data_IF_178267186538
#
_entry.id   IF_178267186538
#
_cell.length_a   1.000
_cell.length_b   1.000
_cell.length_c   1.000
_cell.angle_alpha   90.00
_cell.angle_beta   90.00
_cell.angle_gamma   90.00
#
_symmetry.space_group_name_H-M   'P 1'
#
loop_
_entity.id
_entity.type
_entity.pdbx_description
1 polymer ?
#
# COMPACT_ATOMS: atom_id res chain seq x y z
N UNK A 1 -18.92 -27.40 9.97
CA UNK A 1 -18.22 -25.55 9.89
C UNK A 1 -17.49 -25.11 8.72
N UNK A 2 -18.39 -24.12 8.79
CA UNK A 2 -18.34 -23.14 7.54
C UNK A 2 -16.94 -21.82 7.42
N UNK A 3 -15.92 -22.15 6.24
CA UNK A 3 -14.87 -21.43 6.71
C UNK A 3 -15.67 -20.02 5.99
N UNK A 4 -15.77 -19.13 6.71
CA UNK A 4 -16.52 -17.85 6.16
C UNK A 4 -15.80 -16.93 6.33
N UNK A 5 -14.29 -17.10 6.75
CA UNK A 5 -13.27 -15.78 6.82
C UNK A 5 -12.45 -15.11 5.99
N UNK A 6 -12.89 -15.84 4.42
CA UNK A 6 -12.56 -15.24 3.58
C UNK A 6 -13.40 -13.90 2.33
N UNK A 7 -14.69 -14.44 2.99
CA UNK A 7 -15.94 -13.71 2.74
C UNK A 7 -16.00 -12.60 2.97
N UNK A 8 -16.17 -12.61 4.50
CA UNK A 8 -15.84 -11.50 5.58
C UNK A 8 -14.78 -10.64 5.13
N UNK A 9 -13.81 -11.14 5.00
CA UNK A 9 -12.45 -10.61 4.87
C UNK A 9 -11.82 -9.57 3.76
N UNK A 10 -12.72 -10.08 2.24
CA UNK A 10 -12.99 -9.43 1.22
C UNK A 10 -14.33 -8.13 1.27
N UNK A 11 -15.37 -8.92 2.28
CA UNK A 11 -16.35 -7.24 2.44
C UNK A 11 -15.74 -6.33 3.15
N UNK A 12 -15.20 -6.51 4.15
CA UNK A 12 -14.38 -5.51 5.12
C UNK A 12 -13.27 -5.19 4.67
N UNK A 13 -12.52 -5.21 3.90
CA UNK A 13 -11.47 -4.57 2.79
C UNK A 13 -11.91 -3.33 2.07
N UNK A 14 -13.17 -4.01 0.87
CA UNK A 14 -13.79 -2.76 0.38
C UNK A 14 -14.70 -1.57 1.48
N UNK A 15 -14.86 -1.70 2.72
CA UNK A 15 -16.01 -0.62 3.55
C UNK A 15 -14.37 -0.50 4.33
N UNK A 16 -13.40 -0.32 4.65
CA UNK A 16 -12.27 0.16 5.17
C UNK A 16 -11.85 1.59 4.36
N UNK A 17 -11.91 2.66 5.30
CA UNK A 17 -11.79 4.08 4.40
C UNK A 17 -9.90 4.21 4.90
N UNK A 18 -9.37 4.21 3.71
CA UNK A 18 -7.90 4.24 3.73
C UNK A 18 -7.50 5.57 2.84
N UNK A 19 -8.55 6.41 2.78
CA UNK A 19 -8.05 7.65 2.15
C UNK A 19 -8.57 9.26 2.46
N UNK A 20 -8.48 9.90 2.35
CA UNK A 20 -8.95 11.67 2.74
C UNK A 20 -8.07 12.92 2.49
N UNK A 21 -8.80 13.87 2.35
CA UNK A 21 -7.89 14.96 2.03
C UNK A 21 -6.98 15.38 3.33
N UNK A 22 -6.37 15.99 2.95
CA UNK A 22 -5.61 16.52 3.62
C UNK A 22 -5.85 18.09 4.40
N UNK A 23 -6.11 18.35 5.32
CA UNK A 23 -6.81 19.41 6.34
C UNK A 23 -5.78 20.70 6.99
N UNK A 24 -4.57 19.85 7.07
CA UNK A 24 -3.53 20.48 7.78
C UNK A 24 -2.02 19.54 7.74
N UNK A 25 -0.75 19.94 7.52
CA UNK A 25 0.03 19.61 7.55
C UNK A 25 1.19 19.58 8.31
N UNK A 26 2.53 18.52 8.68
CA UNK A 26 3.22 18.74 9.71
C UNK A 26 3.95 19.72 9.74
N UNK A 27 4.25 20.24 10.82
CA UNK A 27 5.31 21.80 11.03
C UNK A 27 6.85 21.16 11.12
N UNK A 28 7.24 19.86 11.45
CA UNK A 28 8.23 19.55 11.92
C UNK A 28 8.99 18.63 10.55
N UNK A 29 8.41 18.07 9.38
CA UNK A 29 9.10 17.44 8.59
C UNK A 29 8.12 17.96 6.91
N UNK A 30 9.21 18.70 6.23
CA UNK A 30 9.16 18.79 4.64
C UNK A 30 8.46 17.20 4.38
N UNK A 31 7.20 17.09 4.06
CA UNK A 31 6.95 15.85 3.50
C UNK A 31 6.56 15.62 1.96
N UNK A 32 6.43 16.97 1.49
CA UNK A 32 5.53 17.44 -0.05
C UNK A 32 4.24 17.51 -0.12
N UNK A 33 3.61 17.09 0.56
CA UNK A 33 2.32 16.66 0.97
C UNK A 33 1.62 18.26 1.11
N UNK A 34 0.62 18.72 0.64
CA UNK A 34 -0.25 20.20 0.75
C UNK A 34 -1.77 19.84 1.10
N UNK A 35 -2.02 20.64 1.92
CA UNK A 35 -3.28 20.92 1.82
C UNK A 35 -4.24 20.89 0.57
N UNK A 36 -5.20 20.15 0.93
CA UNK A 36 -5.98 19.82 -0.23
C UNK A 36 -5.80 18.54 -1.23
N UNK A 37 -4.17 17.91 -0.77
CA UNK A 37 -3.70 16.31 -1.39
C UNK A 37 -4.66 15.61 -0.92
N UNK A 38 -5.05 14.61 -1.12
CA UNK A 38 -5.56 13.34 -1.04
C UNK A 38 -4.24 12.52 -0.06
N UNK A 39 -4.60 11.99 1.09
CA UNK A 39 -3.53 10.87 2.10
C UNK A 39 -3.91 9.56 1.43
N UNK A 40 -3.03 8.78 1.56
CA UNK A 40 -3.52 7.32 1.80
C UNK A 40 -3.07 6.76 3.24
N UNK A 41 -3.99 6.08 3.84
CA UNK A 41 -3.46 5.87 5.62
C UNK A 41 -3.89 4.38 6.20
N UNK A 42 -3.14 3.99 6.96
CA UNK A 42 -3.64 2.58 7.19
C UNK A 42 -5.06 2.96 8.32
N UNK A 43 -6.12 2.01 7.44
CA UNK A 43 -7.37 1.78 7.73
C UNK A 43 -7.66 2.23 9.39
N UNK A 44 -6.81 1.54 10.26
CA UNK A 44 -6.52 1.56 11.80
C UNK A 44 -7.30 3.43 12.50
N UNK A 45 -6.88 4.21 11.33
CA UNK A 45 -6.69 5.38 11.75
C UNK A 45 -8.47 5.67 12.40
N UNK A 46 -8.96 5.33 10.99
CA UNK A 46 -10.41 5.83 11.78
C UNK A 46 -11.16 4.71 12.55
N UNK A 47 -11.24 3.45 12.28
CA UNK A 47 -11.45 2.77 13.68
C UNK A 47 -10.83 2.38 14.66
N UNK A 48 -9.54 2.31 14.85
CA UNK A 48 -9.40 2.29 16.50
C UNK A 48 -8.15 3.06 16.77
N UNK A 49 -7.29 3.62 16.21
CA UNK A 49 -6.32 4.00 16.73
C UNK A 49 -6.20 5.38 16.21
N UNK A 50 -7.12 6.30 15.53
CA UNK A 50 -7.05 7.71 14.84
C UNK A 50 -7.38 8.21 16.37
N UNK A 51 -6.75 9.20 17.01
CA UNK A 51 -7.29 10.33 17.24
C UNK A 51 -8.16 11.65 16.39
N UNK A 52 -9.50 11.50 16.76
CA UNK A 52 -10.29 12.16 16.46
C UNK A 52 -9.77 14.10 17.09
N UNK A 53 -9.98 14.33 16.29
CA UNK A 53 -9.89 15.86 16.75
C UNK A 53 -11.20 16.37 17.17
N UNK A 54 -10.96 16.92 18.44
CA UNK A 54 -12.38 17.59 19.01
C UNK A 54 -13.05 18.33 18.67
N UNK A 55 -14.28 18.82 18.72
CA UNK A 55 -14.80 19.50 17.18
C UNK A 55 -15.74 19.21 16.41
N UNK A 56 -15.84 19.44 15.43
CA UNK A 56 -17.26 19.35 14.61
C UNK A 56 -16.95 18.80 13.60
N UNK A 57 -15.81 18.17 12.86
CA UNK A 57 -15.77 17.20 11.87
C UNK A 57 -15.27 15.64 12.18
N UNK A 58 -14.85 14.73 11.00
CA UNK A 58 -14.67 13.48 11.11
C UNK A 58 -13.08 13.84 10.83
N UNK A 59 -12.24 14.37 11.29
CA UNK A 59 -11.37 14.67 11.18
C UNK A 59 -10.06 14.50 11.69
N UNK A 60 -9.12 13.34 11.72
CA UNK A 60 -8.06 12.43 12.56
C UNK A 60 -6.84 13.06 11.92
N UNK A 61 -5.79 12.86 13.48
CA UNK A 61 -4.24 12.73 13.53
C UNK A 61 -3.90 11.73 12.37
N UNK A 62 -2.97 11.59 11.65
CA UNK A 62 -2.58 10.43 10.96
C UNK A 62 -1.36 10.54 11.58
N UNK A 63 -0.44 9.82 11.85
CA UNK A 63 0.92 9.54 12.72
C UNK A 63 1.74 9.12 11.30
N UNK A 64 2.69 10.50 11.50
CA UNK A 64 3.77 10.48 10.35
C UNK A 64 5.28 11.15 10.89
N UNK A 65 6.31 10.33 11.11
CA UNK A 65 8.01 10.03 11.69
C UNK A 65 8.48 9.72 10.75
N UNK A 66 9.46 11.18 10.07
CA UNK A 66 10.74 10.29 9.14
C UNK A 66 11.42 9.59 9.89
N UNK A 67 11.88 9.82 11.37
CA UNK A 67 13.00 9.27 11.61
C UNK A 67 12.57 7.90 12.67
N UNK A 68 11.52 7.57 12.54
CA UNK A 68 10.60 6.60 13.02
C UNK A 68 9.91 5.57 12.16
N UNK A 69 10.01 5.30 10.90
CA UNK A 69 9.41 4.96 9.68
C UNK A 69 8.30 3.62 9.65
N UNK A 70 8.88 2.94 10.88
CA UNK A 70 7.95 1.82 11.06
C UNK A 70 6.79 2.31 12.00
N UNK A 71 6.84 3.90 12.36
CA UNK A 71 5.09 3.95 13.17
C UNK A 71 4.34 5.45 12.11
N UNK A 72 4.53 4.93 11.23
CA UNK A 72 4.08 6.27 9.77
C UNK A 72 2.72 5.25 9.68
N UNK A 73 1.67 5.74 10.08
CA UNK A 73 0.19 5.61 9.68
C UNK A 73 0.38 6.31 7.92
N UNK A 74 0.49 6.93 7.71
CA UNK A 74 0.95 7.67 6.36
C UNK A 74 1.60 6.83 5.57
N UNK A 75 0.52 6.33 4.21
CA UNK A 75 1.28 5.44 3.50
C UNK A 75 2.01 6.54 1.73
N UNK A 76 0.75 7.18 1.82
CA UNK A 76 1.46 7.45 0.51
C UNK A 76 0.64 8.94 0.44
N UNK A 77 0.59 10.40 -0.74
CA UNK A 77 -0.43 10.81 -1.54
C UNK A 77 -0.70 10.93 -2.76
N UNK A 78 -1.48 11.67 -2.88
CA UNK A 78 -1.78 11.87 -4.23
C UNK A 78 -1.92 13.39 -4.57
N UNK A 79 -1.35 14.22 -5.17
CA UNK A 79 -0.90 15.41 -5.24
C UNK A 79 -2.18 16.13 -5.91
N UNK A 80 -2.97 16.72 -5.73
CA UNK A 80 -3.96 17.17 -6.15
C UNK A 80 -3.70 18.31 -7.92
N UNK A 81 -2.98 18.95 -7.87
CA UNK A 81 -2.33 19.34 -9.00
C UNK A 81 -1.89 18.78 -10.20
N UNK A 82 -1.16 17.82 -9.55
CA UNK A 82 -0.55 16.90 -10.94
C UNK A 82 -1.01 15.72 -10.74
N UNK A 83 -1.71 14.54 -10.24
CA UNK A 83 -2.63 13.28 -9.55
C UNK A 83 -1.17 12.34 -10.10
N UNK A 84 -0.05 12.88 -9.57
CA UNK A 84 1.00 12.15 -9.06
C UNK A 84 0.99 11.49 -7.76
N UNK A 85 1.05 10.30 -7.63
CA UNK A 85 0.91 9.35 -6.61
C UNK A 85 2.64 9.21 -5.70
N UNK A 86 2.79 9.69 -4.43
CA UNK A 86 4.25 9.16 -3.99
C UNK A 86 4.05 8.88 -2.96
N UNK A 87 4.75 7.17 -2.27
CA UNK A 87 4.95 6.84 -1.40
C UNK A 87 5.57 7.81 0.12
N UNK A 88 5.08 7.99 1.11
CA UNK A 88 5.38 8.45 2.13
C UNK A 88 6.46 7.73 2.93
N UNK A 89 7.52 8.24 3.92
CA UNK A 89 8.89 7.40 4.17
C UNK A 89 8.63 6.14 4.99
N UNK A 90 8.91 5.17 4.35
CA UNK A 90 9.11 3.52 4.72
C UNK A 90 8.02 2.56 4.35
N UNK A 91 7.46 3.78 3.24
CA UNK A 91 6.47 2.74 2.32
C UNK A 91 6.57 2.40 1.50
N UNK A 92 6.69 1.26 0.17
CA UNK A 92 6.71 1.40 -0.95
C UNK A 92 5.19 0.49 -1.07
N UNK A 93 4.69 1.03 -2.30
CA UNK A 93 3.51 0.45 -3.17
C UNK A 93 4.29 -0.41 -4.60
N UNK A 94 3.39 -1.65 -4.25
CA UNK A 94 3.79 -2.53 -5.55
C UNK A 94 2.77 -3.00 -6.17
N UNK A 95 2.28 -3.35 -7.64
CA UNK A 95 1.93 -3.78 -8.14
C UNK A 95 1.86 -5.51 -8.22
N UNK A 96 1.08 -6.27 -8.06
CA UNK A 96 0.52 -7.88 -7.81
C UNK A 96 1.25 -8.49 -9.29
N UNK A 97 2.33 -9.32 -8.72
CA UNK A 97 2.70 -9.92 -9.98
C UNK A 97 2.37 -10.94 -9.97
N UNK A 98 1.67 -11.27 -10.81
CA UNK A 98 0.76 -12.24 -11.74
C UNK A 98 1.69 -13.54 -12.32
N UNK A 99 1.76 -14.70 -11.70
CA UNK A 99 2.17 -16.23 -12.94
C UNK A 99 1.82 -17.09 -13.00
N UNK A 100 1.76 -17.36 -14.50
CA UNK A 100 1.06 -18.71 -15.51
C UNK A 100 1.06 -20.10 -14.64
N UNK A 101 0.07 -20.47 -13.84
CA UNK A 101 0.44 -21.83 -13.78
C UNK A 101 -0.33 -22.91 -14.61
N UNK A 102 0.62 -23.81 -15.33
CA UNK A 102 -0.09 -24.67 -15.99
C UNK A 102 -0.77 -25.96 -14.89
N UNK A 103 -1.95 -26.02 -15.12
CA UNK A 103 -2.27 -27.34 -13.94
C UNK A 103 -2.68 -28.66 -15.23
N UNK A 104 -1.67 -29.29 -15.46
CA UNK A 104 -1.65 -30.37 -16.47
C UNK A 104 -2.66 -31.89 -15.17
N UNK A 105 -3.54 -32.45 -15.33
CA UNK A 105 -4.27 -33.35 -15.29
C UNK A 105 -4.56 -34.03 -16.29
N UNK A 106 -4.08 -35.58 -16.10
CA UNK A 106 -4.45 -36.65 -17.38
C UNK A 106 -5.72 -36.49 -17.69
N UNK A 107 -6.90 -35.89 -17.29
CA UNK A 107 -7.69 -36.25 -17.50
C UNK A 107 -8.91 -34.68 -18.51
N UNK A 108 -7.88 -33.52 -18.25
CA UNK A 108 -8.79 -32.38 -18.75
C UNK A 108 -7.51 -31.31 -19.39
N UNK A 109 -8.14 -30.87 -19.99
CA UNK A 109 -7.72 -29.59 -21.37
C UNK A 109 -7.05 -28.97 -20.43
N UNK A 110 -5.26 -28.37 -20.58
CA UNK A 110 -4.68 -27.41 -19.97
C UNK A 110 -5.41 -26.21 -19.57
N UNK A 111 -5.33 -25.86 -18.44
CA UNK A 111 -6.18 -24.58 -18.11
C UNK A 111 -5.08 -23.79 -17.48
N UNK A 112 -4.65 -22.63 -18.06
CA UNK A 112 -3.38 -21.80 -17.61
C UNK A 112 -4.66 -21.08 -16.18
N UNK A 113 -4.08 -20.88 -15.59
CA UNK A 113 -4.57 -20.30 -14.09
C UNK A 113 -3.16 -19.28 -13.94
N UNK A 114 -4.36 -17.99 -13.83
CA UNK A 114 -3.02 -16.91 -13.34
C UNK A 114 -3.36 -16.88 -11.56
N UNK A 115 -2.12 -16.78 -11.23
CA UNK A 115 -2.20 -16.93 -10.02
C UNK A 115 -1.32 -15.45 -9.22
N UNK A 116 -1.74 -14.64 -8.47
CA UNK A 116 -0.16 -14.20 -7.98
C UNK A 116 0.66 -14.11 -6.68
N UNK A 117 1.58 -13.82 -7.13
CA UNK A 117 2.53 -14.15 -6.17
C UNK A 117 2.29 -13.68 -4.95
N UNK A 118 2.35 -13.86 -3.79
CA UNK A 118 2.02 -13.48 -2.16
C UNK A 118 3.24 -12.51 -1.47
N UNK A 119 4.74 -12.91 -2.31
CA UNK A 119 5.67 -12.21 -1.11
C UNK A 119 6.39 -11.34 -2.85
N UNK A 120 5.89 -11.36 -3.81
CA UNK A 120 6.71 -10.55 -5.41
C UNK A 120 6.05 -9.79 -5.58
N UNK A 121 6.14 -8.05 -5.94
CA UNK A 121 5.74 -6.71 -6.68
C UNK A 121 6.58 -6.06 -7.47
N UNK A 122 5.62 -5.42 -8.18
CA UNK A 122 6.42 -4.66 -9.21
C UNK A 122 6.93 -3.33 -8.45
N UNK A 123 7.57 -2.36 -8.70
CA UNK A 123 7.62 -0.83 -7.95
C UNK A 123 6.85 -0.44 -9.11
N UNK A 124 5.58 0.15 -8.05
CA UNK A 124 4.65 1.49 -8.77
C UNK A 124 4.69 2.62 -9.28
N UNK A 125 5.60 2.92 -7.57
CA UNK A 125 6.08 4.45 -8.10
C UNK A 125 7.38 4.55 -6.92
N UNK A 126 7.95 5.50 -7.47
CA UNK A 126 9.41 5.96 -7.02
C UNK A 126 9.44 7.62 -5.57
N UNK A 127 10.00 6.85 -4.93
CA UNK A 127 10.40 7.79 -3.55
C UNK A 127 11.99 7.96 -3.38
N UNK A 128 12.66 8.94 -2.54
CA UNK A 128 14.14 8.97 -2.54
C UNK A 128 14.53 7.76 -2.03
N UNK A 129 14.04 7.43 -0.74
CA UNK A 129 14.00 6.11 0.22
C UNK A 129 14.27 4.39 -1.19
N UNK A 130 13.51 4.39 -1.78
CA UNK A 130 13.23 3.24 -3.04
C UNK A 130 14.68 3.60 -3.73
N UNK A 131 14.91 4.70 -4.65
CA UNK A 131 16.31 5.24 -5.79
C UNK A 131 17.08 4.82 -4.87
N UNK A 132 17.63 5.41 -3.43
CA UNK A 132 18.71 5.15 -2.61
C UNK A 132 18.86 3.62 -2.37
N UNK A 133 18.06 2.75 -2.57
CA UNK A 133 18.19 0.83 -2.67
C UNK A 133 18.18 0.83 -3.61
N UNK A 134 18.68 1.81 -4.74
CA UNK A 134 18.67 1.56 -6.47
C UNK A 134 17.62 0.59 -7.24
N UNK A 135 16.13 0.55 -6.53
CA UNK A 135 15.74 0.19 -7.33
C UNK A 135 14.81 1.37 -7.60
N UNK A 136 13.65 0.89 -9.12
CA UNK A 136 13.09 1.49 -9.97
C UNK A 136 11.99 1.29 -10.41
N UNK A 137 10.76 2.30 -10.36
CA UNK A 137 9.48 2.10 -10.98
C UNK A 137 9.54 0.78 -11.93
N UNK A 138 8.87 -0.28 -12.47
CA UNK A 138 9.02 -1.51 -13.01
C UNK A 138 9.67 -2.34 -12.34
N UNK A 139 10.92 -2.52 -11.75
CA UNK A 139 11.69 -3.45 -11.00
C UNK A 139 10.39 -4.53 -10.35
N UNK A 140 10.80 -5.93 -10.33
CA UNK A 140 10.15 -6.89 -9.67
C UNK A 140 10.94 -7.05 -8.47
N UNK A 141 10.46 -6.90 -6.92
CA UNK A 141 11.01 -7.42 -5.95
C UNK A 141 10.39 -8.11 -5.00
N UNK A 142 11.28 -8.82 -4.30
CA UNK A 142 10.72 -9.99 -3.30
C UNK A 142 10.71 -9.04 -1.83
N UNK A 143 9.58 -9.27 -1.30
CA UNK A 143 9.33 -8.75 -0.05
C UNK A 143 9.33 -10.24 1.17
N UNK A 144 9.22 -9.69 2.39
CA UNK A 144 8.87 -10.64 3.18
C UNK A 144 7.42 -11.59 3.49
N UNK A 145 7.29 -12.71 3.39
CA UNK A 145 6.29 -13.27 3.89
C UNK A 145 5.32 -12.95 4.85
N UNK A 146 3.82 -12.76 4.44
CA UNK A 146 2.79 -12.25 5.08
C UNK A 146 2.88 -10.74 5.12
N UNK A 147 3.64 -9.92 4.25
CA UNK A 147 3.56 -8.70 3.74
C UNK A 147 3.24 -7.80 3.00
N UNK A 148 1.90 -8.62 2.10
CA UNK A 148 1.56 -8.32 0.93
C UNK A 148 0.08 -7.60 0.85
N UNK A 149 -0.05 -6.70 2.58
CA UNK A 149 -1.49 -6.07 2.91
C UNK A 149 -1.82 -5.35 1.62
N UNK A 150 -2.85 -5.03 1.66
CA UNK A 150 -3.22 -3.97 0.26
C UNK A 150 -4.33 -3.20 0.83
N UNK A 151 -3.27 -1.83 -0.31
CA UNK A 151 -4.06 -0.71 -0.54
C UNK A 151 -5.29 -0.76 -1.39
N UNK A 152 -5.94 0.06 -1.69
CA UNK A 152 -6.88 0.79 -3.27
C UNK A 152 -6.61 2.24 -3.18
N UNK A 153 -5.96 2.75 -4.73
CA UNK A 153 -5.60 3.93 -4.72
C UNK A 153 -6.45 4.02 -6.56
N UNK A 154 -6.94 5.19 -6.29
CA UNK A 154 -7.91 5.17 -7.57
C UNK A 154 -8.41 3.84 -8.23
N UNK A 155 -9.12 3.14 -7.62
CA UNK A 155 -9.81 2.12 -8.26
C UNK A 155 -8.42 0.91 -8.37
N UNK A 156 -7.58 0.79 -8.48
CA UNK A 156 -6.67 -0.13 -9.00
C UNK A 156 -5.81 -0.50 -7.08
N UNK A 157 -5.50 -2.18 -7.06
CA UNK A 157 -5.12 -2.56 -5.81
C UNK A 157 -3.54 -2.63 -6.17
N UNK A 158 -2.75 -2.40 -4.71
CA UNK A 158 -1.60 -2.09 -4.68
C UNK A 158 -0.92 -2.95 -3.31
N UNK A 159 0.13 -3.49 -3.36
CA UNK A 159 0.75 -4.15 -1.74
C UNK A 159 1.24 -2.87 -1.14
N UNK A 160 0.83 -2.45 -0.16
CA UNK A 160 1.38 -1.65 0.97
C UNK A 160 2.75 -2.32 1.59
N UNK A 161 3.90 -2.66 1.39
CA UNK A 161 4.95 -3.29 2.22
C UNK A 161 5.50 -2.11 2.60
N UNK A 162 6.71 -2.16 3.85
CA UNK A 162 7.44 -1.54 4.39
C UNK A 162 8.58 -1.47 3.30
N UNK A 163 9.63 -0.62 3.16
CA UNK A 163 10.45 -0.83 2.28
C UNK A 163 11.45 -1.57 3.18
N UNK A 164 11.88 -1.56 4.49
CA UNK A 164 12.47 -2.49 4.99
C UNK A 164 12.36 -4.05 4.88
N UNK A 165 10.87 -4.50 4.74
CA UNK A 165 10.70 -6.08 4.31
C UNK A 165 11.20 -6.29 2.68
N UNK A 166 11.62 -4.92 1.96
CA UNK A 166 11.38 -5.85 0.81
C UNK A 166 13.52 -6.17 0.73
N UNK A 167 13.20 -7.44 0.16
CA UNK A 167 14.27 -8.67 0.43
C UNK A 167 15.28 -8.74 -0.19
N UNK A 168 14.70 -9.02 -1.76
CA UNK A 168 15.37 -8.48 -2.90
C UNK A 168 15.01 -8.35 -4.16
N UNK A 169 15.74 -8.14 -5.07
CA UNK A 169 15.14 -7.92 -7.10
C UNK A 169 15.64 -9.02 -7.45
N UNK A 170 14.03 -9.51 -8.73
CA UNK A 170 13.96 -10.54 -9.15
C UNK A 170 15.14 -9.94 -10.53
N UNK A 171 16.22 -10.35 -10.80
CA UNK A 171 16.68 -10.55 -12.76
C UNK A 171 15.98 -11.15 -13.19
N UNK A 172 15.70 -10.20 -14.47
CA UNK A 172 15.30 -10.91 -15.71
C UNK A 172 15.96 -11.81 -16.39
#
# INVERSE_FOLDING_TARGET
MYNDTKMDDMGEFNHRVTEGPVVAIPFKYETGVKEGDTLYFHHLVVMQDGQRLTGEDNNYFVRYDEQHALNNQAIAYKCQNTGEIKPLAGWSLLEPVEQEKKVTSDLIEVVSLKEELPTQGRVAFTAPWIEELGLKVGDVVGFQENRDYRIKIDGQEYYRTRTEDLLYVVQE
#
